data_IF_657167332771
#
_entry.id   IF_657167332771
#
_cell.length_a   1.000
_cell.length_b   1.000
_cell.length_c   1.000
_cell.angle_alpha   90.00
_cell.angle_beta   90.00
_cell.angle_gamma   90.00
#
_symmetry.space_group_name_H-M   'P 1'
#
loop_
_entity.id
_entity.type
_entity.pdbx_description
1 polymer ?
#
# COMPACT_ATOMS: atom_id res chain seq x y z
N UNK A 1 22.64 0.01 4.26
CA UNK A 1 21.39 0.15 4.18
C UNK A 1 21.57 1.44 2.89
N UNK A 2 21.45 1.09 1.77
CA UNK A 2 21.41 2.15 0.56
C UNK A 2 20.93 3.82 0.58
N UNK A 3 21.35 4.37 0.38
CA UNK A 3 20.91 6.01 -0.23
C UNK A 3 20.46 6.39 -1.18
N UNK A 4 19.39 6.89 -1.75
CA UNK A 4 18.55 7.60 -2.61
C UNK A 4 18.92 8.72 -2.19
N UNK A 5 19.40 9.27 -3.47
CA UNK A 5 19.29 10.77 -4.04
C UNK A 5 17.82 11.30 -5.00
N UNK A 6 16.97 12.07 -3.87
CA UNK A 6 15.44 12.41 -5.03
C UNK A 6 15.81 13.56 -5.18
N UNK A 7 15.41 13.86 -6.50
CA UNK A 7 15.29 15.64 -6.90
C UNK A 7 13.40 15.95 -6.44
N UNK A 8 13.34 17.23 -5.74
CA UNK A 8 12.22 16.85 -5.42
C UNK A 8 11.80 18.64 -5.93
N UNK A 9 10.37 18.86 -6.08
CA UNK A 9 9.86 20.21 -6.78
C UNK A 9 9.25 20.88 -5.26
N UNK A 10 8.94 22.20 -5.26
CA UNK A 10 9.06 22.78 -4.44
C UNK A 10 7.38 23.09 -3.20
N UNK A 11 6.87 22.20 -3.94
CA UNK A 11 5.42 21.65 -4.01
C UNK A 11 5.87 20.22 -2.54
N UNK A 12 6.79 19.35 -3.41
CA UNK A 12 7.08 18.33 -2.25
C UNK A 12 7.97 18.88 -1.00
N UNK A 13 9.16 20.04 -1.12
CA UNK A 13 9.83 20.35 0.08
C UNK A 13 8.99 20.76 1.20
N UNK A 14 7.73 21.91 0.34
CA UNK A 14 6.96 22.42 1.62
C UNK A 14 6.12 21.16 2.07
N UNK A 15 5.62 19.86 0.94
CA UNK A 15 5.15 18.94 2.21
C UNK A 15 5.75 18.16 2.91
N UNK A 16 7.12 17.72 2.71
CA UNK A 16 8.34 17.25 3.48
C UNK A 16 8.04 18.41 4.86
N UNK A 17 8.33 19.60 4.94
CA UNK A 17 8.39 20.38 6.10
C UNK A 17 7.14 20.38 6.69
N UNK A 18 6.33 20.23 6.18
CA UNK A 18 4.91 19.95 7.07
C UNK A 18 4.59 18.77 7.90
N UNK A 19 5.42 17.60 6.98
CA UNK A 19 5.08 16.28 7.43
C UNK A 19 6.37 16.20 8.79
N UNK A 20 7.38 17.32 8.55
CA UNK A 20 8.13 16.88 9.77
C UNK A 20 8.16 17.65 10.38
N UNK A 21 7.15 18.88 11.21
CA UNK A 21 7.37 19.98 11.64
C UNK A 21 6.66 19.43 12.79
N UNK A 22 7.38 20.14 14.07
CA UNK A 22 6.83 19.74 15.33
C UNK A 22 7.10 18.31 15.88
N UNK A 23 7.70 17.61 14.98
CA UNK A 23 8.06 15.99 15.11
C UNK A 23 9.45 15.66 15.03
N UNK A 24 9.73 15.06 15.96
CA UNK A 24 11.16 14.29 16.09
C UNK A 24 11.89 13.69 14.69
N UNK A 25 10.95 13.34 13.88
CA UNK A 25 10.92 12.84 12.61
C UNK A 25 11.97 13.18 11.66
N UNK A 26 12.57 12.49 10.54
CA UNK A 26 13.34 13.15 9.81
C UNK A 26 12.63 13.32 8.41
N UNK A 27 13.54 13.63 7.63
CA UNK A 27 12.79 14.23 5.86
C UNK A 27 12.78 12.27 5.68
N UNK A 28 14.26 11.29 5.74
CA UNK A 28 14.19 10.18 4.99
C UNK A 28 12.87 9.49 6.01
N UNK A 29 12.39 9.69 7.25
CA UNK A 29 11.61 8.75 7.62
C UNK A 29 10.40 9.25 7.20
N UNK A 30 9.96 10.60 7.01
CA UNK A 30 8.81 10.82 6.43
C UNK A 30 8.75 10.15 4.59
N UNK A 31 9.78 10.46 3.83
CA UNK A 31 9.75 9.75 2.91
C UNK A 31 9.24 7.73 2.34
N UNK A 32 9.95 7.67 4.12
CA UNK A 32 10.19 6.19 4.01
C UNK A 32 8.79 5.49 4.20
N UNK A 33 8.06 5.98 5.39
CA UNK A 33 6.56 6.41 5.63
C UNK A 33 5.72 6.32 4.71
N UNK A 34 5.82 7.40 3.82
CA UNK A 34 5.12 7.52 2.65
C UNK A 34 4.92 6.74 1.41
N UNK A 35 5.75 6.16 1.29
CA UNK A 35 6.40 4.70 0.41
C UNK A 35 5.70 3.90 0.54
N UNK A 36 5.73 3.74 1.98
CA UNK A 36 5.58 2.20 2.76
C UNK A 36 4.44 2.34 2.44
N UNK A 37 3.33 3.43 2.86
CA UNK A 37 2.01 3.76 2.93
C UNK A 37 1.53 3.50 1.46
N UNK A 38 1.73 4.27 0.74
CA UNK A 38 1.32 4.14 -0.84
C UNK A 38 1.40 2.51 -1.36
N UNK A 39 2.13 2.49 -0.84
CA UNK A 39 2.82 0.56 -1.28
C UNK A 39 1.66 -0.48 -0.49
N UNK A 40 1.28 0.25 0.93
CA UNK A 40 0.24 -0.83 1.26
C UNK A 40 -1.57 -0.32 0.47
N UNK A 41 -1.47 0.72 0.42
CA UNK A 41 -2.89 1.49 -0.53
C UNK A 41 -3.21 0.58 -1.60
N UNK A 42 -1.96 0.44 -2.46
CA UNK A 42 -2.27 -0.40 -4.09
C UNK A 42 -2.27 -2.10 -3.72
N UNK A 43 -1.53 -2.61 -2.40
CA UNK A 43 -2.05 -3.99 -2.23
C UNK A 43 -2.88 -3.85 -1.85
N UNK A 44 -4.29 -3.04 -0.95
CA UNK A 44 -5.37 -2.76 -0.69
C UNK A 44 -5.93 -2.95 -2.03
N UNK A 45 -5.98 -1.81 -2.79
CA UNK A 45 -6.60 -1.68 -3.82
C UNK A 45 -7.01 -2.97 -5.13
N UNK A 46 -5.79 -3.76 -5.07
CA UNK A 46 -5.84 -4.98 -5.82
C UNK A 46 -6.63 -6.22 -5.19
N UNK A 47 -6.61 -6.23 -4.22
CA UNK A 47 -6.70 -7.39 -3.10
C UNK A 47 -9.06 -7.01 -3.36
N UNK A 48 -9.33 -5.65 -3.52
CA UNK A 48 -10.44 -4.80 -3.36
C UNK A 48 -10.97 -5.51 -5.17
N UNK A 49 -9.82 -5.29 -5.74
CA UNK A 49 -10.02 -5.71 -7.43
C UNK A 49 -10.24 -6.78 -7.93
N UNK A 50 -9.01 -7.55 -7.10
CA UNK A 50 -9.76 -9.11 -7.39
C UNK A 50 -10.80 -9.87 -6.32
N UNK A 51 -11.42 -9.43 -5.01
CA UNK A 51 -12.61 -9.49 -4.59
C UNK A 51 -13.58 -9.05 -5.81
N UNK A 52 -13.56 -7.80 -6.07
CA UNK A 52 -15.43 -7.51 -7.27
C UNK A 52 -15.03 -8.69 -8.12
N UNK A 53 -13.98 -9.16 -8.83
CA UNK A 53 -13.71 -9.61 -9.95
C UNK A 53 -14.58 -10.96 -9.41
N UNK A 54 -14.06 -11.68 -8.49
CA UNK A 54 -14.45 -12.69 -7.93
C UNK A 54 -16.02 -12.57 -7.44
N UNK A 55 -16.28 -11.74 -7.48
CA UNK A 55 -17.91 -11.48 -7.07
C UNK A 55 -18.41 -11.36 -8.41
N UNK A 56 -17.98 -11.51 -9.57
CA UNK A 56 -19.25 -11.33 -10.14
C UNK A 56 -18.88 -12.54 -11.37
N UNK A 57 -18.11 -13.36 -10.67
CA UNK A 57 -17.88 -14.59 -11.47
C UNK A 57 -18.49 -15.96 -10.85
N UNK A 58 -19.29 -16.78 -10.71
CA UNK A 58 -19.72 -17.87 -10.20
C UNK A 58 -18.81 -19.02 -10.06
N UNK A 59 -17.89 -19.32 -11.24
CA UNK A 59 -17.09 -20.34 -11.20
C UNK A 59 -16.15 -20.36 -10.44
N UNK A 60 -15.16 -18.65 -10.01
CA UNK A 60 -14.16 -18.79 -9.79
C UNK A 60 -14.51 -18.22 -8.14
N UNK A 61 -15.46 -17.99 -7.43
CA UNK A 61 -16.41 -18.26 -6.13
C UNK A 61 -15.87 -19.54 -5.89
N UNK A 62 -16.95 -20.44 -6.80
CA UNK A 62 -16.96 -21.95 -6.13
C UNK A 62 -15.46 -22.61 -6.10
N UNK A 63 -14.34 -22.32 -7.01
CA UNK A 63 -13.08 -22.21 -7.14
C UNK A 63 -12.40 -22.03 -5.71
N UNK A 64 -12.46 -20.63 -5.11
CA UNK A 64 -11.66 -20.40 -4.28
C UNK A 64 -12.41 -20.53 -2.69
N UNK A 65 -13.93 -21.31 -2.47
CA UNK A 65 -14.09 -21.92 -1.45
C UNK A 65 -13.80 -23.18 -1.27
N UNK A 66 -13.57 -23.50 -2.59
CA UNK A 66 -12.73 -25.16 -2.14
C UNK A 66 -11.38 -25.04 -2.01
N UNK A 67 -10.64 -24.36 -2.35
CA UNK A 67 -8.72 -23.81 -1.82
C UNK A 67 -9.22 -23.29 -0.45
N UNK A 68 -10.20 -22.51 0.02
CA UNK A 68 -9.95 -21.98 1.82
C UNK A 68 -10.49 -23.11 1.68
N UNK A 69 -11.60 -24.04 1.82
CA UNK A 69 -11.70 -25.13 2.61
C UNK A 69 -10.57 -26.18 2.86
N UNK A 70 -9.54 -26.39 1.77
CA UNK A 70 -7.98 -26.88 2.23
C UNK A 70 -7.45 -26.39 2.50
N UNK A 71 -7.86 -24.93 2.77
CA UNK A 71 -6.79 -24.40 3.48
C UNK A 71 -6.78 -24.73 4.93
N UNK A 72 -8.21 -24.58 5.73
CA UNK A 72 -9.12 -24.80 6.88
C UNK A 72 -9.10 -23.35 7.29
N UNK A 73 -9.39 -22.40 6.21
CA UNK A 73 -9.47 -20.66 6.72
C UNK A 73 -10.83 -20.95 6.57
N UNK A 74 -11.95 -21.20 5.82
CA UNK A 74 -13.35 -20.61 5.92
C UNK A 74 -14.40 -21.63 6.58
#
# INVERSE_FOLDING_TARGET
MGTLNVRTDEAMEIALDKLTAGTDRTRSEAVRYALLRTYKELLLQQATDDAERLAVDQDDQAEMLAIQRFMGVA
#
